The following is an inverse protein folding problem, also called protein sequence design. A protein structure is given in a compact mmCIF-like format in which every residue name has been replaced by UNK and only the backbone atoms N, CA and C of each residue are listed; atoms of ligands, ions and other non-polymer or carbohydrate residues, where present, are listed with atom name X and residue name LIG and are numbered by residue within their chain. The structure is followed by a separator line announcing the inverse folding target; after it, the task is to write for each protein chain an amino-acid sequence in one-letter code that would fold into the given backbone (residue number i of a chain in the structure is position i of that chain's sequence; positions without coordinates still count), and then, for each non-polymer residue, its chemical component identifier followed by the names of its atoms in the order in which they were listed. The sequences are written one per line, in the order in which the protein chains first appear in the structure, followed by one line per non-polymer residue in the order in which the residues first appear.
data_IF_607143673975
#
_entry.id   IF_607143673975
#
_cell.length_a   1.000
_cell.length_b   1.000
_cell.length_c   1.000
_cell.angle_alpha   90.00
_cell.angle_beta   90.00
_cell.angle_gamma   90.00
#
_symmetry.space_group_name_H-M   'P 1'
#
loop_
_entity.id
_entity.type
_entity.pdbx_description
1 polymer ?
#
# COMPACT_ATOMS: atom_id res chain seq x y z
N UNK A 1 -41.81 -13.01 -3.92
CA UNK A 1 -40.64 -12.98 -4.89
C UNK A 1 -38.84 -12.82 -3.66
N UNK A 2 -38.20 -13.15 -4.24
CA UNK A 2 -37.02 -13.04 -3.54
C UNK A 2 -36.39 -12.31 -3.72
N UNK A 3 -35.58 -11.41 -3.14
CA UNK A 3 -34.69 -10.42 -3.35
C UNK A 3 -32.97 -10.98 -3.95
N UNK A 4 -32.34 -10.74 -4.88
CA UNK A 4 -30.90 -11.34 -5.37
C UNK A 4 -30.42 -9.72 -5.09
N UNK A 5 -28.95 -9.92 -4.65
CA UNK A 5 -28.32 -9.12 -3.67
C UNK A 5 -26.33 -9.59 -4.59
N UNK A 6 -25.47 -8.44 -5.12
CA UNK A 6 -24.42 -8.76 -5.29
C UNK A 6 -23.70 -7.54 -4.20
N UNK A 7 -22.63 -8.15 -3.91
CA UNK A 7 -21.65 -7.16 -3.22
C UNK A 7 -19.82 -7.47 -3.76
N UNK A 8 -19.54 -6.19 -4.45
CA UNK A 8 -18.16 -5.94 -5.21
C UNK A 8 -17.31 -5.20 -4.16
N UNK A 9 -16.00 -5.84 -4.05
CA UNK A 9 -15.20 -4.79 -3.56
C UNK A 9 -14.56 -3.81 -4.75
N UNK A 10 -14.27 -2.36 -3.77
CA UNK A 10 -13.48 -1.66 -4.74
C UNK A 10 -12.17 -2.35 -5.40
N UNK A 11 -11.35 -2.39 -4.85
CA UNK A 11 -9.24 -2.38 -5.18
C UNK A 11 -9.54 -4.28 -6.21
N UNK A 12 -9.33 -3.68 -6.97
CA UNK A 12 -8.74 -5.36 -7.91
C UNK A 12 -9.85 -5.95 -8.66
N UNK A 13 -11.12 -5.03 -8.14
CA UNK A 13 -13.24 -5.55 -8.58
C UNK A 13 -13.40 -4.73 -9.07
N UNK A 14 -13.52 -3.71 -8.93
CA UNK A 14 -14.43 -2.34 -9.24
C UNK A 14 -13.12 -1.63 -10.53
N UNK A 15 -11.84 -1.60 -9.44
CA UNK A 15 -10.69 -0.78 -10.24
C UNK A 15 -9.56 -1.44 -10.14
N UNK A 16 -8.74 -1.19 -11.29
CA UNK A 16 -7.07 -1.35 -11.17
C UNK A 16 -6.51 -0.44 -10.49
N UNK A 17 -6.02 -0.62 -9.26
CA UNK A 17 -5.33 0.00 -8.10
C UNK A 17 -4.27 -0.36 -8.07
N UNK A 18 -3.55 -0.89 -8.73
CA UNK A 18 -2.18 -1.26 -8.95
C UNK A 18 -1.35 -0.51 -9.02
N UNK A 19 -1.32 0.53 -9.89
CA UNK A 19 -0.52 1.76 -10.03
C UNK A 19 -0.99 2.94 -9.01
N UNK A 20 -2.10 3.19 -8.44
CA UNK A 20 -2.13 3.65 -6.89
C UNK A 20 -1.09 2.80 -6.08
N UNK A 21 -1.76 2.36 -5.83
CA UNK A 21 -0.47 1.28 -4.52
C UNK A 21 0.72 1.41 -5.16
N UNK A 22 1.05 1.83 -5.84
CA UNK A 22 2.38 1.58 -6.47
C UNK A 22 3.00 3.32 -6.17
N UNK A 23 2.07 4.04 -6.59
CA UNK A 23 2.29 5.66 -6.14
C UNK A 23 2.22 5.98 -5.10
N UNK A 24 1.51 5.56 -4.38
CA UNK A 24 1.28 5.62 -2.73
C UNK A 24 3.02 5.29 -2.24
N UNK A 25 2.64 4.09 -2.14
CA UNK A 25 4.00 3.55 -1.33
C UNK A 25 5.07 4.35 -1.59
N UNK A 26 6.08 4.38 -2.94
CA UNK A 26 6.64 5.03 -3.68
C UNK A 26 6.86 6.66 -3.14
N UNK A 27 5.98 7.42 -3.08
CA UNK A 27 5.88 8.53 -2.18
C UNK A 27 5.99 8.78 -0.72
N UNK A 28 5.55 7.52 0.23
CA UNK A 28 6.53 7.23 1.49
C UNK A 28 7.66 7.00 1.58
N UNK A 29 7.85 6.11 1.32
CA UNK A 29 9.65 5.80 0.58
C UNK A 29 10.31 7.00 -0.01
N UNK A 30 9.60 7.51 -0.66
CA UNK A 30 10.76 9.16 -1.20
C UNK A 30 10.63 10.48 0.16
N UNK A 31 9.57 10.32 0.60
CA UNK A 31 9.37 11.25 2.03
C UNK A 31 10.69 10.63 2.72
N UNK A 32 10.38 9.74 3.09
CA UNK A 32 11.98 9.21 3.96
C UNK A 32 13.27 9.01 3.03
N UNK A 33 12.92 9.38 2.51
CA UNK A 33 15.05 9.42 1.46
C UNK A 33 15.04 7.78 0.80
N UNK A 34 14.17 7.17 0.82
CA UNK A 34 14.70 5.30 0.44
C UNK A 34 14.17 5.15 -0.96
N UNK A 35 15.06 4.21 -1.87
CA UNK A 35 14.45 3.96 -3.30
C UNK A 35 12.91 3.47 -3.45
N UNK A 36 12.26 3.69 -4.53
CA UNK A 36 11.50 3.47 -4.98
C UNK A 36 10.93 1.71 -4.39
N UNK A 37 9.78 0.86 -4.53
CA UNK A 37 9.56 -0.29 -4.50
C UNK A 37 10.41 -1.06 -6.03
N UNK A 38 10.88 -2.23 -5.59
CA UNK A 38 11.52 -3.13 -6.76
C UNK A 38 10.20 -3.68 -7.34
N UNK A 39 10.12 -4.42 -8.20
CA UNK A 39 9.23 -5.23 -8.89
C UNK A 39 8.82 -6.59 -8.41
N UNK A 40 9.24 -7.28 -7.50
CA UNK A 40 9.18 -8.22 -6.55
C UNK A 40 8.65 -7.59 -5.15
N UNK A 41 8.64 -6.12 -4.21
CA UNK A 41 8.10 -5.91 -3.76
C UNK A 41 6.74 -4.97 -3.86
N UNK A 42 6.60 -4.97 -5.41
CA UNK A 42 5.27 -4.18 -5.65
C UNK A 42 3.93 -5.63 -5.89
N UNK A 43 4.63 -6.80 -6.08
CA UNK A 43 3.62 -7.99 -6.00
C UNK A 43 3.44 -8.15 -4.85
N UNK A 44 3.99 -8.13 -3.38
CA UNK A 44 4.25 -8.40 -2.60
C UNK A 44 2.77 -7.47 -1.73
N UNK A 45 3.55 -6.02 -1.76
CA UNK A 45 2.64 -5.15 -1.56
C UNK A 45 1.45 -5.11 -2.08
N UNK A 46 1.04 -5.52 -2.81
CA UNK A 46 -0.06 -5.53 -4.27
C UNK A 46 -1.44 -6.28 -3.59
N UNK A 47 -0.60 -7.45 -2.80
CA UNK A 47 -1.93 -8.44 -1.98
C UNK A 47 -2.05 -8.22 -0.40
N UNK A 48 -1.15 -7.06 0.14
CA UNK A 48 -0.66 -6.99 1.40
C UNK A 48 -1.79 -6.02 2.13
N UNK A 49 -1.80 -5.81 3.14
CA UNK A 49 -2.66 -4.81 3.94
C UNK A 49 -1.37 -3.52 4.07
N UNK A 50 -2.43 -2.18 4.06
CA UNK A 50 -1.36 -0.86 4.21
C UNK A 50 -0.20 -1.22 5.25
N UNK A 51 -1.00 -2.41 6.27
CA UNK A 51 0.89 -2.24 7.58
C UNK A 51 1.30 -3.26 7.35
N UNK A 52 0.59 -4.15 6.44
CA UNK A 52 1.78 -5.16 6.05
C UNK A 52 2.47 -4.64 5.21
N UNK A 53 1.92 -4.26 4.04
CA UNK A 53 3.20 -3.59 3.33
C UNK A 53 4.36 -2.91 3.23
N UNK A 54 4.20 -1.95 4.88
CA UNK A 54 4.63 -1.12 5.42
C UNK A 54 5.87 -1.63 6.28
N UNK A 55 5.54 -2.71 7.32
CA UNK A 55 6.17 -3.90 7.80
C UNK A 55 7.21 -4.46 6.94
N UNK A 56 6.63 -4.92 5.77
CA UNK A 56 7.32 -5.44 4.95
C UNK A 56 8.88 -4.87 3.86
N UNK A 57 8.44 -3.45 3.96
CA UNK A 57 8.98 -2.68 2.87
C UNK A 57 9.99 -1.74 3.97
N UNK A 58 9.64 -1.62 5.23
CA UNK A 58 10.87 -0.91 6.02
C UNK A 58 11.75 -1.79 7.09
N UNK A 59 10.91 -3.08 7.56
CA UNK A 59 11.96 -3.98 8.42
C UNK A 59 13.32 -4.57 7.52
N UNK A 60 13.14 -4.36 5.93
CA UNK A 60 14.36 -4.84 4.97
C UNK A 60 15.55 -3.69 4.67
N UNK A 61 15.13 -2.31 4.59
CA UNK A 61 15.34 -0.85 4.97
C UNK A 61 15.70 -0.47 6.15
N UNK A 62 15.10 0.39 6.62
CA UNK A 62 15.28 0.60 8.29
C UNK A 62 14.51 0.12 8.96
N UNK A 63 13.96 -0.45 9.89
CA UNK A 63 13.05 -0.88 11.10
C UNK A 63 12.87 0.52 11.65
N UNK A 64 13.64 1.34 11.43
CA UNK A 64 13.42 2.58 12.69
C UNK A 64 12.66 3.66 12.29
N UNK A 65 12.53 3.72 10.86
CA UNK A 65 11.01 4.60 10.46
C UNK A 65 9.69 4.02 10.37
N UNK A 66 9.67 2.48 10.46
CA UNK A 66 8.46 2.09 10.55
C UNK A 66 7.06 3.12 11.24
N UNK A 67 7.43 3.71 12.76
CA UNK A 67 6.48 4.66 13.30
C UNK A 67 6.26 5.78 12.43
N UNK A 68 7.24 6.40 12.10
CA UNK A 68 7.62 7.75 10.84
C UNK A 68 6.21 7.43 9.52
N UNK A 69 6.81 5.98 9.09
CA UNK A 69 5.82 5.81 7.98
C UNK A 69 4.04 5.40 8.30
N UNK A 70 3.78 4.81 9.61
CA UNK A 70 2.61 4.54 9.92
C UNK A 70 1.76 6.32 10.33
N UNK A 71 2.46 7.20 10.41
CA UNK A 71 1.93 8.16 10.80
C UNK A 71 1.77 8.99 9.83
N UNK A 72 2.81 8.78 9.14
CA UNK A 72 2.67 9.54 8.24
C UNK A 72 1.32 9.23 7.03
N UNK A 73 1.43 8.15 6.62
CA UNK A 73 0.07 7.37 5.83
C UNK A 73 -1.44 7.85 6.48
N UNK A 74 -1.16 8.37 7.44
CA UNK A 74 -2.66 8.74 8.31
C UNK A 74 -2.99 9.71 7.85
N UNK A 75 -2.22 10.85 7.57
CA UNK A 75 -2.35 12.47 7.65
C UNK A 75 -2.16 12.93 5.91
N UNK A 76 -1.26 11.97 4.88
CA UNK A 76 -1.58 12.18 3.73
C UNK A 76 -3.53 11.59 3.20
N UNK A 77 -3.34 13.10 2.49
CA UNK A 77 -4.64 13.02 1.96
C UNK A 77 -4.27 12.35 0.30
N UNK A 78 -5.02 10.93 -0.41
CA UNK A 78 -4.65 10.58 -1.29
C UNK A 78 -6.29 10.75 -2.41
#
# INVERSE_FOLDING_TARGET
MATKVLIFDCDGVLFDSKAANIAFYNHILSRLKLPPMAPDEVEYVHVSTAEGALNYLLTRRDPSLLDKAHKYRRIMDY
#
